data_IF_842383471406
#
_entry.id   IF_842383471406
#
_cell.length_a   1.000
_cell.length_b   1.000
_cell.length_c   1.000
_cell.angle_alpha   90.00
_cell.angle_beta   90.00
_cell.angle_gamma   90.00
#
_symmetry.space_group_name_H-M   'P 1'
#
loop_
_entity.id
_entity.type
_entity.pdbx_description
1 polymer ?
#
# COMPACT_ATOMS: atom_id res chain seq x y z
N UNK A 1 -76.07 -49.18 -24.34
CA UNK A 1 -75.30 -49.58 -25.42
C UNK A 1 -74.37 -48.44 -25.75
N UNK A 2 -74.45 -47.18 -24.65
CA UNK A 2 -73.33 -45.69 -24.85
C UNK A 2 -72.20 -46.29 -24.20
N UNK A 3 -72.00 -47.45 -23.21
CA UNK A 3 -70.73 -47.51 -22.43
C UNK A 3 -69.84 -48.28 -23.31
N UNK A 4 -70.32 -49.55 -23.73
CA UNK A 4 -69.74 -50.37 -24.92
C UNK A 4 -68.57 -50.13 -26.04
N UNK A 5 -69.26 -48.48 -26.37
CA UNK A 5 -68.49 -47.99 -27.19
C UNK A 5 -66.97 -47.02 -26.52
N UNK A 6 -67.21 -46.89 -25.61
CA UNK A 6 -66.56 -46.12 -24.71
C UNK A 6 -65.17 -47.29 -24.55
N UNK A 7 -65.24 -48.33 -23.68
CA UNK A 7 -64.44 -49.68 -23.71
C UNK A 7 -63.80 -50.02 -24.98
N UNK A 8 -64.34 -49.64 -25.71
CA UNK A 8 -63.92 -50.36 -27.53
C UNK A 8 -63.06 -49.06 -28.15
N UNK A 9 -63.17 -48.00 -27.78
CA UNK A 9 -61.90 -46.47 -27.99
C UNK A 9 -61.04 -47.34 -27.13
N UNK A 10 -61.30 -47.26 -25.82
CA UNK A 10 -59.84 -47.46 -24.99
C UNK A 10 -59.02 -49.07 -25.34
N UNK A 11 -59.65 -50.03 -25.80
CA UNK A 11 -59.19 -51.07 -26.16
C UNK A 11 -58.53 -51.35 -27.77
N UNK A 12 -58.77 -50.08 -28.35
CA UNK A 12 -58.31 -50.37 -29.95
C UNK A 12 -57.29 -50.23 -29.88
N UNK A 13 -56.05 -50.81 -30.40
CA UNK A 13 -54.66 -50.95 -30.67
C UNK A 13 -54.24 -49.72 -32.12
N UNK A 14 -55.66 -49.52 -33.05
CA UNK A 14 -55.91 -49.31 -34.67
C UNK A 14 -55.50 -47.69 -33.59
N UNK A 15 -54.32 -47.26 -34.26
CA UNK A 15 -54.20 -45.74 -33.81
C UNK A 15 -53.06 -45.65 -32.62
N UNK A 16 -52.69 -46.10 -32.33
CA UNK A 16 -51.92 -46.32 -30.39
C UNK A 16 -50.30 -45.53 -30.82
N UNK A 17 -49.99 -46.61 -32.30
CA UNK A 17 -48.63 -46.09 -32.96
C UNK A 17 -48.74 -44.63 -33.19
N UNK A 18 -49.41 -43.68 -33.62
CA UNK A 18 -49.73 -42.65 -34.18
C UNK A 18 -49.92 -41.38 -33.09
N UNK A 19 -50.54 -42.27 -31.98
CA UNK A 19 -50.98 -41.49 -30.99
C UNK A 19 -49.42 -41.43 -30.29
N UNK A 20 -48.79 -42.73 -30.25
CA UNK A 20 -47.29 -42.62 -29.51
C UNK A 20 -46.31 -41.65 -29.78
N UNK A 21 -46.28 -42.06 -31.43
CA UNK A 21 -45.22 -41.58 -32.37
C UNK A 21 -45.36 -39.86 -32.16
N UNK A 22 -46.72 -39.05 -31.82
CA UNK A 22 -47.44 -38.20 -31.95
C UNK A 22 -47.26 -37.36 -30.24
N UNK A 23 -47.04 -37.96 -29.68
CA UNK A 23 -46.49 -37.95 -27.99
C UNK A 23 -45.17 -37.80 -27.96
N UNK A 24 -44.26 -38.92 -28.10
CA UNK A 24 -43.17 -39.47 -27.33
C UNK A 24 -42.33 -38.68 -28.64
N UNK A 25 -42.76 -37.91 -29.44
CA UNK A 25 -41.48 -37.51 -30.18
C UNK A 25 -41.46 -35.71 -29.48
N UNK A 26 -42.91 -34.67 -29.75
CA UNK A 26 -42.98 -33.95 -28.72
C UNK A 26 -41.73 -33.61 -27.41
N UNK A 27 -42.36 -34.63 -26.64
CA UNK A 27 -41.57 -35.46 -25.40
C UNK A 27 -40.11 -35.20 -25.08
N UNK A 28 -39.48 -36.47 -26.09
CA UNK A 28 -38.05 -36.11 -26.60
C UNK A 28 -37.70 -34.75 -26.77
N UNK A 29 -38.20 -34.07 -27.94
CA UNK A 29 -37.83 -32.44 -28.39
C UNK A 29 -37.70 -31.39 -27.15
N UNK A 30 -39.11 -31.41 -26.18
CA UNK A 30 -39.07 -31.14 -25.19
C UNK A 30 -37.82 -31.49 -24.17
N UNK A 31 -37.82 -32.33 -23.67
CA UNK A 31 -36.54 -33.08 -22.78
C UNK A 31 -34.55 -32.46 -23.56
N UNK A 32 -35.15 -32.64 -24.71
CA UNK A 32 -33.54 -32.30 -25.33
C UNK A 32 -33.48 -31.10 -25.09
N UNK A 33 -34.54 -30.12 -25.84
CA UNK A 33 -33.83 -28.82 -25.63
C UNK A 33 -34.07 -28.44 -24.13
N UNK A 34 -34.84 -28.68 -23.00
CA UNK A 34 -34.77 -28.48 -21.58
C UNK A 34 -33.10 -28.82 -21.10
N UNK A 35 -32.72 -29.60 -22.01
CA UNK A 35 -30.99 -30.56 -21.15
C UNK A 35 -30.33 -29.72 -21.66
N UNK A 36 -30.51 -28.44 -22.87
CA UNK A 36 -29.55 -27.40 -23.93
C UNK A 36 -29.71 -26.77 -22.74
N UNK A 37 -30.40 -25.91 -22.86
CA UNK A 37 -30.93 -24.79 -21.90
C UNK A 37 -30.20 -24.75 -20.57
N UNK A 38 -30.21 -25.99 -19.60
CA UNK A 38 -29.84 -26.67 -18.32
C UNK A 38 -28.19 -26.40 -18.51
N UNK A 39 -27.85 -26.88 -19.98
CA UNK A 39 -26.01 -26.98 -19.75
C UNK A 39 -25.95 -25.40 -20.37
N UNK A 40 -26.24 -24.74 -21.01
CA UNK A 40 -26.26 -23.38 -21.30
C UNK A 40 -26.33 -22.48 -19.74
N UNK A 41 -27.19 -22.89 -19.32
CA UNK A 41 -27.67 -21.81 -17.82
C UNK A 41 -26.17 -22.06 -16.94
N UNK A 42 -26.03 -23.59 -17.11
CA UNK A 42 -24.75 -24.15 -16.16
C UNK A 42 -23.13 -23.51 -16.66
N UNK A 43 -23.10 -23.37 -18.03
CA UNK A 43 -21.78 -22.65 -18.57
C UNK A 43 -22.16 -21.02 -18.51
N UNK A 44 -22.96 -20.13 -18.63
CA UNK A 44 -23.26 -19.32 -18.21
C UNK A 44 -22.78 -18.76 -16.89
N UNK A 45 -23.53 -19.32 -15.77
CA UNK A 45 -22.69 -19.42 -14.25
C UNK A 45 -21.16 -19.53 -14.13
N UNK A 46 -20.76 -20.93 -14.73
CA UNK A 46 -19.08 -21.12 -14.51
C UNK A 46 -18.63 -19.77 -15.30
N UNK A 47 -19.10 -19.11 -16.48
CA UNK A 47 -18.13 -18.17 -17.17
C UNK A 47 -18.42 -17.06 -16.03
N UNK A 48 -19.63 -16.56 -15.93
CA UNK A 48 -19.62 -15.32 -15.09
C UNK A 48 -18.48 -15.15 -13.82
N UNK A 49 -18.77 -16.40 -13.25
CA UNK A 49 -18.01 -16.68 -11.76
C UNK A 49 -16.24 -16.56 -11.79
N UNK A 50 -16.16 -17.57 -13.06
CA UNK A 50 -14.38 -17.15 -13.82
C UNK A 50 -13.95 -16.26 -14.29
N UNK A 51 -15.01 -15.21 -14.91
CA UNK A 51 -14.96 -13.51 -14.84
C UNK A 51 -14.54 -12.66 -14.04
N UNK A 52 -15.69 -13.19 -13.06
CA UNK A 52 -15.46 -11.95 -11.69
C UNK A 52 -13.93 -12.69 -10.71
N UNK A 53 -13.90 -14.33 -11.19
CA UNK A 53 -12.66 -14.36 -10.10
C UNK A 53 -11.42 -13.91 -10.45
N UNK A 54 -11.47 -14.17 -12.00
CA UNK A 54 -9.88 -13.60 -12.76
C UNK A 54 -9.98 -11.79 -12.77
N UNK A 55 -11.03 -11.34 -12.83
CA UNK A 55 -10.90 -9.78 -12.55
C UNK A 55 -10.22 -9.55 -10.51
N UNK A 56 -10.68 -10.05 -10.28
CA UNK A 56 -10.46 -10.28 -8.71
C UNK A 56 -9.41 -10.22 -8.44
N UNK A 57 -8.19 -11.21 -9.01
CA UNK A 57 -7.16 -11.82 -8.92
C UNK A 57 -5.88 -11.12 -9.10
N UNK A 58 -6.42 -10.38 -10.41
CA UNK A 58 -5.68 -9.99 -11.15
C UNK A 58 -5.72 -8.18 -10.42
N UNK A 59 -6.63 -7.84 -10.19
CA UNK A 59 -6.82 -6.63 -9.29
C UNK A 59 -6.35 -6.74 -7.90
N UNK A 60 -6.11 -7.76 -6.74
CA UNK A 60 -5.04 -8.08 -5.91
C UNK A 60 -3.88 -8.26 -6.40
N UNK A 61 -3.49 -9.09 -7.26
CA UNK A 61 -2.12 -8.88 -7.67
C UNK A 61 -0.98 -7.46 -8.17
N UNK A 62 -2.11 -6.65 -8.75
CA UNK A 62 -1.70 -5.50 -9.44
C UNK A 62 -2.13 -4.25 -8.46
N UNK A 63 -2.44 -4.50 -6.94
CA UNK A 63 -2.72 -3.72 -6.03
C UNK A 63 -1.58 -2.59 -5.39
N UNK A 64 -0.94 -3.27 -5.32
CA UNK A 64 0.77 -2.82 -5.40
C UNK A 64 0.75 -1.61 -5.52
N UNK A 65 0.73 -1.10 -6.96
CA UNK A 65 0.96 -0.07 -7.87
C UNK A 65 0.33 0.49 -8.93
N UNK A 66 -0.64 1.82 -8.82
CA UNK A 66 -1.06 1.72 -9.56
C UNK A 66 -0.51 1.93 -11.35
N UNK A 67 0.34 1.81 -11.56
CA UNK A 67 0.90 2.23 -12.96
C UNK A 67 0.98 0.54 -13.28
N UNK A 68 1.11 -0.31 -12.51
CA UNK A 68 1.04 -1.83 -13.12
C UNK A 68 0.23 -2.14 -14.25
N UNK A 69 0.53 -2.93 -15.41
CA UNK A 69 -0.55 -3.30 -16.30
C UNK A 69 -1.62 -4.69 -15.86
N UNK A 70 -2.63 -4.51 -15.53
CA UNK A 70 -3.48 -5.64 -15.30
C UNK A 70 -3.24 -6.80 -15.98
N UNK A 71 -2.76 -7.17 -17.37
CA UNK A 71 -2.71 -8.55 -17.85
C UNK A 71 -0.97 -9.16 -17.70
N UNK A 72 -0.20 -7.97 -17.86
CA UNK A 72 1.30 -8.46 -17.45
C UNK A 72 1.51 -8.37 -16.31
N UNK A 73 1.35 -7.32 -15.78
CA UNK A 73 1.58 -6.89 -14.31
C UNK A 73 3.06 -6.43 -14.48
N UNK A 74 3.30 -5.68 -15.60
CA UNK A 74 4.72 -5.09 -16.05
C UNK A 74 4.43 -3.49 -15.61
N UNK A 75 5.03 -2.77 -14.88
CA UNK A 75 5.50 -1.31 -14.40
C UNK A 75 6.64 -0.64 -15.08
N UNK A 76 7.37 0.27 -15.22
CA UNK A 76 8.05 1.25 -15.07
C UNK A 76 8.47 1.20 -13.46
N UNK A 77 9.88 1.14 -13.11
CA UNK A 77 9.90 1.63 -11.86
C UNK A 77 10.73 2.80 -11.32
N UNK A 78 10.08 3.45 -12.33
CA UNK A 78 10.14 5.09 -12.00
C UNK A 78 8.42 5.64 -11.86
N UNK A 79 7.99 4.52 -11.78
CA UNK A 79 5.83 5.38 -11.87
C UNK A 79 5.80 4.30 -11.30
N UNK A 80 5.89 5.37 -9.61
CA UNK A 80 5.31 4.52 -8.22
C UNK A 80 4.41 5.57 -7.93
N UNK A 81 3.53 4.59 -7.36
CA UNK A 81 2.02 5.67 -6.00
C UNK A 81 3.42 5.92 -4.72
N UNK A 82 2.67 7.19 -3.96
CA UNK A 82 3.47 7.98 -3.16
C UNK A 82 3.75 7.25 -2.17
N UNK A 83 5.03 7.42 -1.07
CA UNK A 83 5.72 5.88 -0.25
C UNK A 83 4.35 5.75 0.83
N UNK A 84 3.69 7.11 1.07
CA UNK A 84 3.17 6.58 1.99
C UNK A 84 1.66 6.22 1.23
N UNK A 85 1.12 6.32 0.02
CA UNK A 85 -0.25 6.18 -0.35
C UNK A 85 -1.19 5.12 0.33
N UNK A 86 -0.26 4.06 1.18
CA UNK A 86 -1.29 2.67 2.00
C UNK A 86 -1.64 3.45 3.08
N UNK A 87 -1.27 4.38 3.53
CA UNK A 87 -1.66 5.25 4.66
C UNK A 87 -2.75 6.49 4.53
N UNK A 88 -2.47 6.88 3.45
CA UNK A 88 -2.73 8.49 2.86
C UNK A 88 -4.16 8.21 1.79
N UNK A 89 -4.07 7.38 1.37
CA UNK A 89 -5.24 6.93 0.34
C UNK A 89 -5.13 5.83 -0.01
N UNK A 90 -5.27 4.97 0.45
CA UNK A 90 -5.80 3.47 0.57
C UNK A 90 -6.92 2.76 1.46
N UNK A 91 -7.63 4.43 1.69
CA UNK A 91 -9.19 4.51 2.30
C UNK A 91 -8.77 3.72 4.12
N UNK A 92 -7.40 4.58 4.19
CA UNK A 92 -7.64 3.96 5.84
C UNK A 92 -8.34 4.46 6.76
N UNK A 93 -9.13 5.47 6.79
CA UNK A 93 -10.39 5.81 7.11
C UNK A 93 -11.81 5.27 6.96
N UNK A 94 -11.29 3.81 6.82
CA UNK A 94 -12.45 2.70 6.95
C UNK A 94 -12.21 2.01 7.99
N UNK A 95 -10.76 2.18 9.00
CA UNK A 95 -10.61 1.52 10.59
C UNK A 95 -11.74 2.91 11.13
N UNK A 96 -11.82 3.88 11.28
CA UNK A 96 -12.68 4.98 11.52
C UNK A 96 -14.09 4.91 10.80
N UNK A 97 -14.04 4.05 9.45
CA UNK A 97 -15.49 3.89 9.10
C UNK A 97 -16.17 2.75 9.76
N UNK A 98 -15.30 1.40 10.35
CA UNK A 98 -15.88 0.41 11.11
C UNK A 98 -16.94 1.23 12.11
N UNK A 99 -16.46 2.60 12.89
CA UNK A 99 -17.27 2.99 13.89
C UNK A 99 -18.22 3.96 13.50
N UNK A 100 -18.23 4.36 12.19
CA UNK A 100 -19.44 5.06 11.73
C UNK A 100 -19.69 4.83 10.35
N UNK A 101 -19.87 3.23 10.03
CA UNK A 101 -20.85 2.65 9.33
C UNK A 101 -20.79 3.42 7.68
N UNK A 102 -19.58 3.57 7.42
CA UNK A 102 -19.31 3.94 6.03
C UNK A 102 -18.18 2.41 5.47
N UNK A 103 -18.63 1.92 4.38
CA UNK A 103 -18.49 1.34 3.54
C UNK A 103 -16.90 1.43 2.87
N UNK A 104 -16.18 0.46 2.42
CA UNK A 104 -15.25 0.85 1.62
C UNK A 104 -15.16 1.01 -0.01
N UNK A 105 -14.56 1.73 -0.56
CA UNK A 105 -14.22 2.44 -1.99
C UNK A 105 -15.57 1.48 -2.85
N UNK A 106 -16.40 1.65 -3.64
CA UNK A 106 -16.79 0.88 -5.03
C UNK A 106 -17.34 1.51 -6.03
N UNK A 107 -17.25 0.79 -6.96
CA UNK A 107 -17.26 1.30 -8.37
C UNK A 107 -18.02 0.45 -9.20
N UNK A 108 -19.37 1.44 -10.11
CA UNK A 108 -19.76 0.51 -10.62
C UNK A 108 -18.42 0.47 -12.52
N UNK A 109 -18.87 -1.08 -12.97
CA UNK A 109 -18.39 -1.84 -14.55
C UNK A 109 -18.59 -1.69 -15.64
N UNK A 110 -18.50 -1.54 -16.35
CA UNK A 110 -16.93 -0.42 -16.43
C UNK A 110 -17.40 0.87 -16.32
N UNK A 111 -16.22 1.59 -15.62
CA UNK A 111 -16.47 2.97 -15.40
C UNK A 111 -14.66 3.49 -16.60
N UNK A 112 -15.06 4.91 -16.86
CA UNK A 112 -13.59 5.57 -16.77
C UNK A 112 -13.68 7.16 -15.59
N UNK A 113 -14.77 7.01 -14.85
CA UNK A 113 -14.52 8.04 -14.18
C UNK A 113 -13.99 7.63 -12.48
N UNK A 114 -13.04 7.54 -12.17
CA UNK A 114 -12.10 7.32 -10.81
C UNK A 114 -12.19 8.60 -10.20
N UNK A 115 -12.52 8.60 -8.83
CA UNK A 115 -11.96 9.69 -8.21
C UNK A 115 -10.84 9.33 -7.12
N UNK A 116 -9.86 9.37 -7.17
CA UNK A 116 -9.25 8.83 -5.69
C UNK A 116 -8.24 7.60 -6.67
N UNK A 117 -7.05 7.21 -5.68
CA UNK A 117 -6.01 6.55 -5.85
C UNK A 117 -6.36 5.00 -5.92
N UNK A 118 -7.74 4.44 -5.07
CA UNK A 118 -8.17 3.24 -5.03
C UNK A 118 -9.50 3.11 -6.26
N UNK A 119 -10.08 3.93 -6.27
CA UNK A 119 -10.72 4.03 -7.76
C UNK A 119 -10.40 4.23 -8.87
N UNK A 120 -9.39 4.06 -9.52
CA UNK A 120 -8.35 4.25 -10.17
C UNK A 120 -7.45 3.11 -10.75
N UNK A 121 -7.40 2.31 -9.31
CA UNK A 121 -6.75 0.98 -8.94
C UNK A 121 -8.33 0.20 -9.27
N UNK A 122 -9.31 0.26 -9.34
CA UNK A 122 -10.59 -0.66 -9.28
C UNK A 122 -10.95 -0.59 -10.72
N UNK A 123 -10.99 0.48 -11.45
CA UNK A 123 -11.64 0.77 -12.40
C UNK A 123 -10.58 -0.03 -13.83
N UNK A 124 -9.65 -0.17 -13.21
CA UNK A 124 -8.57 -1.26 -14.46
C UNK A 124 -9.39 -2.74 -14.39
N UNK A 125 -10.34 -3.02 -14.11
CA UNK A 125 -11.45 -4.30 -14.10
C UNK A 125 -11.72 -3.87 -15.14
N UNK A 126 -12.07 -2.91 -15.59
CA UNK A 126 -13.14 -2.64 -16.60
C UNK A 126 -12.61 -3.04 -18.15
N UNK A 127 -10.76 -3.40 -18.25
CA UNK A 127 -10.41 -3.88 -19.05
C UNK A 127 -10.81 -5.25 -19.44
N UNK A 128 -10.65 -6.31 -18.29
CA UNK A 128 -10.40 -7.59 -18.04
C UNK A 128 -12.43 -7.64 -18.30
N UNK A 129 -13.38 -7.17 -18.28
CA UNK A 129 -14.55 -7.07 -18.41
C UNK A 129 -14.62 -7.54 -20.20
N UNK A 130 -15.29 -8.37 -20.88
CA UNK A 130 -15.90 -8.48 -22.58
C UNK A 130 -17.32 -7.23 -22.15
N UNK A 131 -17.56 -6.91 -23.59
CA UNK A 131 -18.88 -5.42 -24.44
C UNK A 131 -20.04 -6.48 -23.73
N UNK A 132 -20.74 -5.34 -23.50
CA UNK A 132 -22.05 -5.75 -22.54
C UNK A 132 -22.09 -7.00 -21.29
N UNK A 133 -20.64 -6.47 -20.73
CA UNK A 133 -20.96 -7.70 -19.26
C UNK A 133 -20.86 -6.27 -18.04
N UNK A 134 -21.44 -5.93 -17.24
CA UNK A 134 -21.78 -4.58 -16.26
C UNK A 134 -21.21 -5.67 -14.81
N UNK A 135 -20.93 -4.56 -14.17
CA UNK A 135 -20.72 -5.42 -12.30
C UNK A 135 -20.43 -4.21 -11.27
N UNK A 136 -19.48 -4.56 -10.33
CA UNK A 136 -19.35 -3.79 -9.70
C UNK A 136 -18.16 -4.47 -8.46
N UNK A 137 -17.00 -3.27 -8.57
CA UNK A 137 -15.90 -3.61 -8.00
C UNK A 137 -15.37 -2.80 -6.52
N UNK A 138 -15.45 -3.59 -5.44
CA UNK A 138 -15.29 -2.77 -3.80
C UNK A 138 -13.64 -3.24 -3.18
N UNK A 139 -13.36 -2.52 -2.61
CA UNK A 139 -12.03 -2.90 -1.91
C UNK A 139 -12.13 -2.52 -0.44
N UNK A 140 -12.19 -3.39 0.55
CA UNK A 140 -11.96 -3.07 1.64
C UNK A 140 -10.62 -3.53 2.62
N UNK A 141 -10.33 -2.70 3.30
CA UNK A 141 -9.10 -2.30 4.51
C UNK A 141 -9.09 -2.81 5.63
N UNK A 142 -8.90 -4.11 6.29
CA UNK A 142 -9.27 -4.23 7.09
C UNK A 142 -7.75 -4.14 8.15
N UNK A 143 -6.56 -2.98 7.77
CA UNK A 143 -5.48 -3.10 8.61
C UNK A 143 -4.58 -4.28 8.16
N UNK A 144 -5.26 -5.69 9.01
CA UNK A 144 -4.56 -6.81 8.54
C UNK A 144 -4.74 -7.69 7.46
N UNK A 145 -6.03 -7.04 7.23
CA UNK A 145 -6.95 -7.61 5.79
C UNK A 145 -7.23 -7.29 5.10
N UNK A 146 -6.79 -7.18 3.58
CA UNK A 146 -7.22 -6.33 2.08
C UNK A 146 -8.19 -7.35 1.80
N UNK A 147 -8.82 -6.91 1.00
CA UNK A 147 -9.63 -8.02 0.00
C UNK A 147 -10.48 -6.65 -0.97
N UNK A 148 -10.33 -7.87 -2.12
CA UNK A 148 -11.01 -7.07 -3.31
C UNK A 148 -12.41 -7.95 -3.63
N UNK A 149 -13.32 -7.21 -3.94
CA UNK A 149 -14.46 -7.87 -4.24
C UNK A 149 -14.82 -7.58 -5.23
N UNK A 150 -14.94 -8.52 -6.54
CA UNK A 150 -15.65 -7.82 -7.78
C UNK A 150 -16.98 -9.17 -8.31
N UNK A 151 -18.13 -8.48 -8.46
CA UNK A 151 -19.45 -8.77 -8.46
C UNK A 151 -19.69 -8.61 -10.24
N UNK A 152 -19.80 -9.53 -11.12
CA UNK A 152 -20.41 -9.55 -12.64
C UNK A 152 -21.56 -10.22 -12.77
N UNK A 153 -22.30 -9.11 -13.81
CA UNK A 153 -23.75 -9.08 -13.91
C UNK A 153 -23.64 -9.48 -15.66
N UNK A 154 -24.21 -10.40 -16.03
CA UNK A 154 -24.48 -11.13 -17.61
C UNK A 154 -25.91 -11.12 -18.07
N UNK A 155 -26.29 -10.43 -18.75
CA UNK A 155 -27.62 -11.11 -19.16
C UNK A 155 -27.56 -11.57 -20.06
N UNK A 156 -28.91 -12.57 -20.18
CA UNK A 156 -28.75 -13.82 -20.91
C UNK A 156 -30.23 -13.83 -21.54
N UNK A 157 -29.88 -13.87 -23.06
CA UNK A 157 -31.92 -14.22 -23.67
C UNK A 157 -31.96 -15.91 -23.76
N UNK A 158 -33.25 -15.60 -22.89
CA UNK A 158 -34.12 -16.70 -22.08
C UNK A 158 -35.65 -16.36 -22.78
N UNK A 159 -36.06 -18.08 -22.87
CA UNK A 159 -37.40 -18.09 -23.32
C UNK A 159 -38.34 -17.74 -22.04
N UNK A 160 -39.22 -16.86 -22.41
CA UNK A 160 -39.85 -16.36 -21.46
C UNK A 160 -40.87 -17.49 -20.45
N UNK A 161 -41.10 -18.80 -20.96
CA UNK A 161 -41.26 -19.92 -20.32
C UNK A 161 -40.37 -20.12 -18.63
N UNK A 162 -39.07 -20.48 -19.74
CA UNK A 162 -37.92 -21.10 -18.84
C UNK A 162 -37.44 -20.14 -17.93
N UNK A 163 -36.90 -18.34 -18.56
CA UNK A 163 -36.94 -17.33 -17.35
C UNK A 163 -38.42 -17.22 -16.63
N UNK A 164 -39.46 -17.59 -16.56
CA UNK A 164 -40.69 -17.47 -15.27
C UNK A 164 -40.35 -19.09 -14.34
N UNK A 165 -39.75 -20.03 -14.98
CA UNK A 165 -39.38 -21.13 -14.39
C UNK A 165 -38.36 -21.05 -13.44
N UNK A 166 -37.19 -20.37 -13.62
CA UNK A 166 -35.68 -20.25 -12.91
C UNK A 166 -35.99 -18.50 -12.02
N UNK A 167 -37.17 -18.13 -12.22
CA UNK A 167 -37.01 -16.85 -11.36
C UNK A 167 -35.84 -15.80 -11.94
N UNK A 168 -34.98 -16.19 -13.26
CA UNK A 168 -33.99 -15.13 -13.25
C UNK A 168 -34.02 -15.11 -14.89
N UNK A 169 -33.41 -13.81 -14.80
CA UNK A 169 -32.73 -13.26 -16.45
C UNK A 169 -31.36 -13.01 -16.14
N UNK A 170 -31.10 -12.86 -15.71
CA UNK A 170 -29.49 -12.55 -15.47
C UNK A 170 -28.83 -13.45 -14.73
N UNK A 171 -27.14 -14.02 -14.73
CA UNK A 171 -26.05 -14.13 -14.35
C UNK A 171 -25.51 -13.35 -13.63
N UNK A 172 -25.43 -13.45 -12.06
CA UNK A 172 -24.64 -12.67 -10.99
C UNK A 172 -23.48 -13.65 -10.65
N UNK A 173 -22.42 -13.50 -10.49
CA UNK A 173 -21.69 -14.06 -9.53
C UNK A 173 -20.52 -13.32 -8.86
N UNK A 174 -20.15 -13.62 -8.01
CA UNK A 174 -19.27 -12.58 -6.84
C UNK A 174 -18.33 -13.43 -6.55
N UNK A 175 -16.66 -12.90 -7.02
CA UNK A 175 -15.65 -13.32 -6.03
C UNK A 175 -14.86 -11.91 -5.27
N UNK A 176 -14.39 -13.18 -4.12
CA UNK A 176 -13.72 -12.06 -3.10
C UNK A 176 -12.15 -12.75 -2.95
N UNK A 177 -10.89 -12.28 -3.62
CA UNK A 177 -9.73 -12.14 -3.11
C UNK A 177 -8.77 -11.35 -2.18
N UNK A 178 -8.31 -12.16 -1.19
CA UNK A 178 -7.38 -11.24 -0.16
C UNK A 178 -6.36 -10.67 -1.69
N UNK A 179 -5.58 -9.49 -1.08
CA UNK A 179 -4.59 -8.69 -1.29
C UNK A 179 -3.54 -9.13 -0.20
N UNK A 180 -2.25 -9.99 -1.40
CA UNK A 180 -1.12 -10.49 -0.39
C UNK A 180 -0.05 -9.48 -0.58
N UNK A 181 0.31 -8.56 0.21
CA UNK A 181 1.31 -8.06 0.49
C UNK A 181 2.59 -7.94 1.25
N UNK A 182 3.54 -9.34 1.14
CA UNK A 182 4.52 -9.30 2.59
C UNK A 182 5.31 -8.55 3.08
N UNK A 183 5.38 -7.42 1.88
CA UNK A 183 6.74 -6.17 2.17
C UNK A 183 5.64 -5.81 3.08
N UNK A 184 4.43 -5.06 2.47
CA UNK A 184 3.68 -4.02 3.80
C UNK A 184 3.24 -4.45 4.83
N UNK A 185 3.56 -6.20 5.17
CA UNK A 185 2.97 -6.71 6.35
C UNK A 185 3.89 -6.34 7.19
N UNK A 186 5.65 -6.90 6.77
CA UNK A 186 6.47 -6.43 7.54
C UNK A 186 6.82 -4.89 8.04
N UNK A 187 6.35 -4.19 6.75
CA UNK A 187 6.35 -2.86 7.38
C UNK A 187 5.55 -2.45 8.83
N UNK A 188 4.31 -2.80 8.35
CA UNK A 188 3.16 -2.30 9.16
C UNK A 188 3.53 -2.81 10.32
N UNK A 189 4.06 -4.46 10.45
CA UNK A 189 4.52 -4.79 11.80
C UNK A 189 5.41 -4.37 12.51
N UNK A 190 6.97 -3.38 11.53
CA UNK A 190 7.68 -3.34 11.92
C UNK A 190 7.56 -1.95 13.01
N UNK A 191 6.49 -0.99 12.24
CA UNK A 191 6.63 0.73 12.50
C UNK A 191 5.27 0.12 13.63
N UNK A 192 4.48 -0.16 13.59
CA UNK A 192 3.57 -1.04 14.90
C UNK A 192 4.65 -1.36 16.00
N UNK A 193 5.34 -2.04 16.28
CA UNK A 193 6.25 -2.90 17.19
C UNK A 193 6.98 -1.46 17.35
N UNK A 194 7.73 -1.44 16.69
CA UNK A 194 9.37 -0.60 16.92
C UNK A 194 8.91 0.84 17.05
N UNK A 195 8.76 1.60 15.87
CA UNK A 195 8.51 2.81 16.01
C UNK A 195 6.72 3.50 16.89
N UNK A 196 5.89 3.08 16.98
CA UNK A 196 4.57 2.93 17.65
C UNK A 196 5.10 4.18 18.84
N UNK A 197 5.69 2.40 19.91
CA UNK A 197 6.02 3.27 21.02
C UNK A 197 6.84 4.45 21.27
N UNK A 198 7.42 4.43 20.60
CA UNK A 198 8.50 5.76 20.39
C UNK A 198 7.78 7.28 20.55
N UNK A 199 6.58 6.85 19.68
CA UNK A 199 5.94 7.68 18.75
C UNK A 199 4.92 8.07 20.09
N UNK A 200 4.34 7.36 21.15
CA UNK A 200 3.12 7.53 21.65
C UNK A 200 4.06 8.43 22.62
N UNK A 201 2.77 9.12 23.08
CA UNK A 201 3.42 10.61 24.39
C UNK A 201 4.47 11.73 23.86
N UNK A 202 4.55 11.36 22.54
CA UNK A 202 5.89 12.24 21.97
C UNK A 202 5.41 13.60 21.08
N UNK A 203 4.46 12.99 20.44
CA UNK A 203 3.43 13.57 19.06
C UNK A 203 1.79 13.96 19.34
N UNK A 204 1.56 15.14 19.28
CA UNK A 204 -0.18 14.93 19.48
C UNK A 204 -0.68 14.68 18.25
N UNK A 205 -2.02 13.62 18.66
CA UNK A 205 -2.94 13.08 17.48
C UNK A 205 -2.81 14.53 15.93
N UNK A 206 -2.79 15.25 16.28
CA UNK A 206 -3.20 16.63 15.18
C UNK A 206 -1.81 16.83 14.28
N UNK A 207 -0.58 17.31 15.26
CA UNK A 207 0.73 16.86 14.58
C UNK A 207 0.89 15.51 13.77
N UNK A 208 0.72 14.20 14.46
CA UNK A 208 0.88 13.58 13.45
C UNK A 208 0.32 13.39 12.08
N UNK A 209 -0.87 13.77 12.47
CA UNK A 209 -1.66 13.83 10.95
C UNK A 209 -1.61 14.84 10.19
N UNK A 210 -0.71 16.10 10.32
CA UNK A 210 0.54 16.89 9.80
C UNK A 210 1.30 16.39 9.48
N UNK A 211 1.64 15.30 10.03
CA UNK A 211 3.03 14.66 9.72
C UNK A 211 2.87 13.95 8.39
N UNK A 212 1.98 13.28 8.63
CA UNK A 212 1.47 11.73 7.51
C UNK A 212 0.97 12.80 6.20
N UNK A 213 1.74 13.55 5.74
CA UNK A 213 1.30 13.82 4.53
C UNK A 213 2.22 13.17 3.59
N UNK A 214 2.24 12.54 1.95
CA UNK A 214 2.91 12.35 1.00
C UNK A 214 4.60 13.18 0.77
N UNK A 215 5.93 12.76 0.88
CA UNK A 215 6.43 14.13 -0.10
C UNK A 215 5.93 14.45 -0.84
N UNK A 216 5.66 15.46 -1.15
CA UNK A 216 5.59 15.28 -2.63
C UNK A 216 6.35 15.39 -3.23
N UNK A 217 6.70 14.87 -4.91
CA UNK A 217 7.73 14.77 -5.61
C UNK A 217 8.77 15.73 -5.81
N UNK A 218 8.01 16.79 -5.77
CA UNK A 218 9.26 18.24 -5.83
C UNK A 218 10.26 18.49 -5.03
N UNK A 219 11.31 18.11 -5.27
CA UNK A 219 12.54 18.25 -4.50
C UNK A 219 13.28 18.16 -3.31
N UNK A 220 13.51 16.47 -2.80
CA UNK A 220 13.98 16.31 -1.72
C UNK A 220 15.04 17.34 -1.13
N UNK A 221 16.08 17.97 -2.39
CA UNK A 221 16.58 19.41 -1.88
C UNK A 221 15.84 20.30 -1.32
N UNK A 222 15.35 19.98 0.36
CA UNK A 222 14.59 21.41 0.48
C UNK A 222 15.76 22.33 0.30
N UNK A 223 15.41 24.00 0.36
CA UNK A 223 16.20 24.84 -0.02
C UNK A 223 17.26 24.94 0.67
N UNK A 224 18.27 25.14 0.04
CA UNK A 224 20.05 24.77 -0.08
C UNK A 224 20.04 25.68 1.42
N UNK A 225 19.93 25.52 2.75
CA UNK A 225 20.66 25.76 3.65
C UNK A 225 22.30 26.04 3.44
N UNK A 226 22.40 27.44 3.58
CA UNK A 226 23.87 27.72 3.00
C UNK A 226 24.72 28.65 3.88
N UNK A 227 25.24 27.16 4.73
CA UNK A 227 26.18 27.79 5.92
C UNK A 227 27.62 28.19 5.89
N UNK A 228 27.33 30.06 6.87
CA UNK A 228 28.78 30.48 6.15
C UNK A 228 29.78 30.78 7.44
N UNK A 229 28.81 30.44 8.51
CA UNK A 229 29.90 30.10 9.87
C UNK A 229 29.36 29.51 10.71
N UNK A 230 30.33 29.13 11.58
CA UNK A 230 30.52 28.07 12.94
C UNK A 230 29.24 28.34 13.66
N UNK A 231 28.76 29.77 14.01
CA UNK A 231 27.83 29.85 14.56
C UNK A 231 26.37 29.45 13.92
N UNK A 232 26.34 29.69 12.52
CA UNK A 232 24.98 29.26 12.07
C UNK A 232 25.09 27.62 12.12
N UNK A 233 26.14 27.51 11.79
CA UNK A 233 26.49 25.69 11.30
C UNK A 233 25.89 25.07 13.34
N UNK A 234 26.37 25.15 14.58
CA UNK A 234 26.00 25.03 15.34
C UNK A 234 24.61 25.26 15.88
N UNK A 235 24.22 26.14 15.44
CA UNK A 235 22.57 26.56 15.52
C UNK A 235 21.66 25.39 14.45
N UNK A 236 22.35 25.10 13.28
CA UNK A 236 22.32 24.04 12.45
C UNK A 236 21.71 22.79 13.17
N UNK A 237 22.58 22.65 14.02
CA UNK A 237 22.81 21.52 14.38
C UNK A 237 21.57 21.00 15.53
N UNK A 238 21.98 21.98 16.43
CA UNK A 238 21.09 22.36 17.45
C UNK A 238 19.35 22.17 17.36
N UNK A 239 19.19 22.91 16.24
CA UNK A 239 17.82 22.60 15.52
C UNK A 239 17.75 20.76 15.09
N UNK A 240 18.79 20.79 14.37
CA UNK A 240 18.09 19.10 13.42
C UNK A 240 18.41 17.94 14.91
N UNK A 241 19.26 18.13 15.80
CA UNK A 241 19.21 16.97 16.46
C UNK A 241 18.34 17.68 17.87
N UNK A 242 17.43 18.06 18.13
CA UNK A 242 16.85 18.90 18.96
C UNK A 242 17.86 19.10 20.01
N UNK A 243 19.11 19.47 19.99
CA UNK A 243 19.89 19.45 21.43
C UNK A 243 20.30 20.46 21.92
N UNK A 244 20.71 20.76 23.19
CA UNK A 244 21.04 21.77 23.71
C UNK A 244 22.58 22.10 24.28
N UNK A 245 22.94 23.65 24.08
CA UNK A 245 24.44 23.91 24.20
C UNK A 245 25.02 23.31 25.41
N UNK A 246 25.78 22.81 25.45
CA UNK A 246 26.42 22.67 27.33
C UNK A 246 28.14 23.07 27.37
N UNK A 247 28.26 23.71 28.05
CA UNK A 247 29.75 23.89 28.64
C UNK A 247 29.80 22.75 29.55
N UNK A 248 30.97 21.30 29.35
CA UNK A 248 31.84 20.46 30.13
C UNK A 248 33.15 20.94 30.98
N UNK A 249 33.97 20.62 31.79
CA UNK A 249 35.22 20.32 32.14
C UNK A 249 35.59 19.13 32.07
N UNK A 250 36.78 18.99 31.20
CA UNK A 250 37.13 17.87 31.45
C UNK A 250 38.19 17.16 32.56
N UNK A 251 38.56 16.33 32.65
CA UNK A 251 39.22 15.46 33.58
C UNK A 251 40.40 16.18 33.47
N UNK A 252 41.49 16.93 32.82
CA UNK A 252 42.17 17.66 32.85
C UNK A 252 41.85 19.48 33.39
N UNK A 253 40.85 19.32 33.26
CA UNK A 253 40.24 20.99 34.22
C UNK A 253 40.10 22.11 32.85
N UNK A 254 40.45 21.52 31.61
CA UNK A 254 40.16 22.07 30.63
C UNK A 254 38.73 22.37 30.44
N UNK A 255 37.86 23.68 29.89
CA UNK A 255 36.44 23.90 29.37
C UNK A 255 36.73 23.61 28.06
N UNK A 256 35.20 22.48 27.63
CA UNK A 256 34.80 22.15 26.43
C UNK A 256 33.51 22.40 26.18
N UNK A 257 32.99 23.66 25.32
CA UNK A 257 31.33 23.47 24.92
C UNK A 257 31.35 22.47 23.78
N UNK A 258 30.03 21.63 24.44
CA UNK A 258 29.68 20.81 23.12
C UNK A 258 28.59 21.62 22.55
N UNK A 259 28.34 21.84 21.28
CA UNK A 259 27.20 22.96 20.48
C UNK A 259 25.95 22.24 20.68
N UNK A 260 26.08 21.03 20.38
CA UNK A 260 24.41 20.52 20.63
C UNK A 260 24.65 18.98 21.35
N UNK A 261 23.60 18.83 22.93
CA UNK A 261 23.96 17.76 23.55
C UNK A 261 22.36 17.29 23.40
N UNK A 262 22.26 16.22 22.93
CA UNK A 262 21.27 15.51 22.76
C UNK A 262 20.63 14.76 24.02
N UNK A 263 19.27 14.35 23.55
CA UNK A 263 18.53 13.82 24.42
C UNK A 263 19.09 12.88 25.23
N UNK A 264 19.76 12.13 23.91
CA UNK A 264 20.16 10.35 24.02
C UNK A 264 22.15 10.47 24.77
N UNK A 265 22.47 12.20 25.07
CA UNK A 265 23.43 12.03 25.70
C UNK A 265 24.62 12.18 24.67
N UNK A 266 24.24 12.10 23.16
CA UNK A 266 25.32 11.98 22.31
C UNK A 266 25.66 13.31 22.01
N UNK A 267 26.97 13.82 22.35
CA UNK A 267 27.39 15.17 21.63
C UNK A 267 27.47 15.73 20.20
N UNK A 268 26.83 16.44 19.41
CA UNK A 268 27.39 17.05 18.26
C UNK A 268 27.96 18.26 18.09
N UNK A 269 29.09 18.58 17.55
CA UNK A 269 30.53 19.50 17.13
C UNK A 269 30.00 20.03 15.81
N UNK A 270 30.12 21.02 15.65
CA UNK A 270 29.98 22.07 14.18
C UNK A 270 31.37 22.44 14.27
N UNK A 271 32.02 21.91 13.02
CA UNK A 271 32.90 22.72 12.75
C UNK A 271 33.70 23.56 11.16
N UNK A 272 33.03 24.30 10.94
CA UNK A 272 33.30 25.35 10.14
C UNK A 272 35.07 25.80 9.38
N UNK A 273 35.91 25.70 10.45
CA UNK A 273 37.19 26.31 9.91
C UNK A 273 38.25 26.05 11.04
N UNK A 274 38.09 25.47 10.95
CA UNK A 274 39.41 24.59 12.07
C UNK A 274 39.81 23.54 11.44
N UNK A 275 41.21 23.47 11.29
CA UNK A 275 42.38 22.72 10.48
C UNK A 275 42.66 21.32 11.53
N UNK A 276 42.82 20.54 10.90
CA UNK A 276 43.34 19.16 11.39
C UNK A 276 44.50 19.44 12.39
N UNK A 277 45.36 20.08 12.21
CA UNK A 277 46.20 20.00 13.30
C UNK A 277 45.27 20.83 14.78
N UNK A 278 44.83 21.91 14.57
CA UNK A 278 44.25 22.18 15.51
C UNK A 278 43.23 21.40 16.06
N UNK A 279 42.38 20.30 15.33
CA UNK A 279 41.68 19.72 15.63
C UNK A 279 42.21 17.93 17.05
N UNK A 280 43.18 17.80 15.76
CA UNK A 280 43.96 16.83 16.51
C UNK A 280 44.63 17.45 18.16
N UNK A 281 44.74 18.86 18.42
CA UNK A 281 45.93 19.25 19.24
C UNK A 281 45.04 19.58 20.38
N UNK A 282 43.64 20.51 19.69
CA UNK A 282 42.88 20.55 21.24
C UNK A 282 41.20 20.54 21.39
N UNK A 283 40.92 19.80 20.48
CA UNK A 283 39.40 19.40 20.62
C UNK A 283 39.34 18.03 20.59
N UNK A 284 40.44 17.42 20.42
CA UNK A 284 40.12 15.13 20.16
C UNK A 284 40.47 15.23 21.20
N UNK A 285 41.22 15.74 22.06
CA UNK A 285 41.99 15.42 23.35
C UNK A 285 40.85 15.28 24.57
N UNK A 286 40.21 16.79 24.19
CA UNK A 286 39.11 17.07 25.14
C UNK A 286 37.72 15.92 25.20
N UNK A 287 37.29 15.56 23.74
CA UNK A 287 36.31 14.84 23.36
C UNK A 287 36.82 13.16 23.79
N UNK A 288 37.41 12.97 23.65
CA UNK A 288 37.99 11.68 24.39
C UNK A 288 38.11 11.60 25.99
N UNK A 289 38.57 12.79 27.06
CA UNK A 289 38.80 12.72 27.95
C UNK A 289 36.95 12.73 28.61
N UNK A 290 36.59 13.48 27.75
CA UNK A 290 34.59 13.35 28.48
C UNK A 290 33.84 12.46 27.84
N UNK A 291 34.46 11.55 26.47
CA UNK A 291 33.52 10.01 26.28
C UNK A 291 34.56 8.87 27.33
N UNK A 292 35.23 8.97 28.28
CA UNK A 292 35.57 8.29 28.83
C UNK A 292 35.80 8.50 30.78
N UNK A 293 35.09 9.53 30.79
CA UNK A 293 35.44 9.79 32.19
C UNK A 293 33.66 10.88 32.14
N UNK A 294 33.00 11.65 31.41
CA UNK A 294 31.74 11.74 31.77
C UNK A 294 30.37 10.88 31.21
N UNK A 295 29.82 10.45 32.46
CA UNK A 295 28.68 9.71 31.93
C UNK A 295 27.70 9.89 31.45
N UNK A 296 27.42 11.37 31.07
CA UNK A 296 26.51 11.95 30.67
C UNK A 296 26.62 12.07 29.25
N UNK A 297 27.87 11.69 28.85
CA UNK A 297 28.17 11.76 27.64
C UNK A 297 28.44 10.56 26.72
N UNK A 298 27.41 9.72 25.96
CA UNK A 298 27.62 8.55 25.91
C UNK A 298 28.54 8.16 24.15
N UNK A 299 28.41 9.73 23.52
CA UNK A 299 29.02 9.38 22.34
C UNK A 299 28.85 11.17 21.91
N UNK A 300 29.89 11.03 20.58
CA UNK A 300 30.26 12.20 20.00
C UNK A 300 30.57 12.27 18.48
N UNK A 301 30.00 13.27 18.06
CA UNK A 301 29.68 13.38 16.01
C UNK A 301 30.51 14.69 16.19
N UNK A 302 31.11 14.32 15.23
CA UNK A 302 31.96 16.01 14.49
C UNK A 302 31.29 16.21 13.17
N UNK A 303 30.80 17.00 12.92
CA UNK A 303 30.53 17.67 11.87
C UNK A 303 31.30 18.69 10.83
N UNK A 304 31.53 18.22 9.80
CA UNK A 304 32.48 19.20 9.04
C UNK A 304 31.44 19.71 7.79
N UNK A 305 31.51 21.11 7.97
CA UNK A 305 30.88 21.74 7.12
C UNK A 305 31.50 22.36 5.97
N UNK A 306 31.43 22.10 4.37
CA UNK A 306 32.28 23.05 3.30
C UNK A 306 31.89 23.93 3.15
N UNK A 307 33.50 24.88 3.22
CA UNK A 307 33.66 26.23 2.91
C UNK A 307 33.13 26.68 1.73
N UNK A 308 33.94 25.80 0.41
CA UNK A 308 33.52 25.64 -0.67
C UNK A 308 34.03 24.04 -1.74
N UNK A 309 33.57 24.39 -2.82
CA UNK A 309 33.58 23.27 -3.61
C UNK A 309 34.99 22.26 -3.79
N UNK A 310 36.15 23.05 -3.15
CA UNK A 310 37.08 22.72 -3.33
C UNK A 310 37.75 21.92 -1.67
N UNK A 311 36.70 21.55 -1.22
CA UNK A 311 37.19 20.79 -0.30
C UNK A 311 38.30 21.39 0.85
N UNK A 312 38.76 22.61 0.67
CA UNK A 312 40.33 22.83 1.35
C UNK A 312 39.49 22.96 2.97
N UNK A 313 40.22 22.01 3.79
CA UNK A 313 39.82 22.14 5.28
C UNK A 313 39.37 20.80 5.83
N UNK A 314 38.58 20.32 5.16
CA UNK A 314 38.12 19.26 5.49
C UNK A 314 39.04 18.03 5.79
N UNK A 315 38.70 16.60 6.70
CA UNK A 315 39.28 15.75 7.57
C UNK A 315 39.65 15.24 6.00
N UNK A 316 40.93 14.74 6.37
CA UNK A 316 41.52 13.81 5.55
C UNK A 316 41.24 12.01 5.91
N UNK A 317 41.13 11.38 4.11
CA UNK A 317 40.74 9.99 5.30
C UNK A 317 41.63 9.56 6.38
N UNK A 318 43.00 9.53 6.88
CA UNK A 318 43.24 8.82 7.72
C UNK A 318 43.05 9.49 9.23
N UNK A 319 42.74 10.85 8.98
CA UNK A 319 42.11 11.40 10.30
C UNK A 319 40.86 10.75 10.89
N UNK A 320 40.22 10.95 9.55
CA UNK A 320 38.77 10.38 10.04
C UNK A 320 38.60 8.93 10.58
N UNK A 321 39.46 7.99 10.06
CA UNK A 321 39.55 6.51 10.70
C UNK A 321 40.18 6.64 12.01
N UNK A 322 41.35 7.64 12.34
CA UNK A 322 41.59 8.06 13.65
C UNK A 322 40.21 8.43 14.72
N UNK A 323 39.48 9.40 14.40
CA UNK A 323 38.32 9.59 15.09
C UNK A 323 37.43 8.42 15.40
N UNK A 324 37.14 7.68 14.46
CA UNK A 324 36.61 6.57 14.59
C UNK A 324 36.59 5.36 15.15
N UNK A 325 38.65 5.36 15.72
CA UNK A 325 38.79 4.14 16.37
C UNK A 325 38.76 5.31 17.67
N UNK A 326 38.53 6.14 17.65
CA UNK A 326 38.37 6.75 19.05
C UNK A 326 36.98 7.29 19.60
N UNK A 327 35.95 6.55 19.19
CA UNK A 327 34.64 6.53 19.29
C UNK A 327 33.48 7.75 18.89
N UNK A 328 34.33 8.50 17.80
CA UNK A 328 33.73 9.66 17.66
C UNK A 328 33.17 9.33 15.53
N UNK A 329 32.44 9.94 15.55
CA UNK A 329 31.78 9.60 14.37
C UNK A 329 31.96 11.02 13.92
N UNK A 330 31.85 10.74 12.41
CA UNK A 330 32.43 12.12 11.21
C UNK A 330 31.10 11.85 10.49
N UNK A 331 30.58 13.04 10.41
CA UNK A 331 29.49 13.78 9.39
C UNK A 331 30.13 15.05 8.47
N UNK A 332 30.26 14.51 7.02
CA UNK A 332 30.38 15.85 6.07
C UNK A 332 29.27 16.23 5.67
N UNK A 333 28.73 17.54 5.62
CA UNK A 333 27.74 18.55 5.44
C UNK A 333 28.57 18.98 3.71
N UNK A 334 27.46 18.98 2.50
CA UNK A 334 28.05 20.26 1.63
C UNK A 334 27.36 21.23 1.02
#
# INVERSE_FOLDING_TARGET
MRRSRLRQFINNELGTFTLEASLVFPVILICTVTLLFVGMFAYQHVYVGQLARSAAEKLAFTWTNSHKDINTGSYNPQETDGLYWRLTQDNVSDLFGMLLGRSGASIALPTNEANGLVEKKLAKAAVLLPTGVTGTASYANYLLDHRVEVTVNKSFIMPSILSRWMHTTQTENKAIVHVIDSIELIRTTDLTRTYLPTLVGRISSEKAKAALVDPVKSDLSGPSVRIESERQASSYLRSLVGGTEVVRTTASGKSRKIDALDARGIGHQAFYSLTEAQLRTEQLPKDVELLEHDPTVKGMVWHFFKKDASGKGMPTVAFRKELERKGIVVVIHN
#
